data_IF_002536702494
#
_entry.id   IF_002536702494
#
_cell.length_a   1.000
_cell.length_b   1.000
_cell.length_c   1.000
_cell.angle_alpha   90.00
_cell.angle_beta   90.00
_cell.angle_gamma   90.00
#
_symmetry.space_group_name_H-M   'P 1'
#
loop_
_entity.id
_entity.type
_entity.pdbx_description
1 polymer ?
#
# COMPACT_ATOMS: atom_id res chain seq x y z
N UNK A 1 -22.34 16.45 0.86
CA UNK A 1 -22.35 15.25 0.67
C UNK A 1 -20.45 15.15 0.72
N UNK A 2 -19.90 14.39 1.38
CA UNK A 2 -18.64 14.28 1.46
C UNK A 2 -18.07 13.80 -0.10
N UNK A 3 -16.69 14.81 -0.50
CA UNK A 3 -16.36 14.60 -1.39
C UNK A 3 -15.22 13.35 -1.38
N UNK A 4 -15.03 12.19 -3.07
CA UNK A 4 -14.36 11.52 -3.41
C UNK A 4 -12.77 12.05 -3.88
N UNK A 5 -13.30 13.92 -4.07
CA UNK A 5 -12.01 15.07 -4.81
C UNK A 5 -11.09 14.99 -4.08
N UNK A 6 -9.89 14.75 -4.54
CA UNK A 6 -8.48 14.66 -4.19
C UNK A 6 -7.47 16.31 -5.03
N UNK A 7 -8.17 17.09 -5.64
CA UNK A 7 -8.16 18.06 -6.04
C UNK A 7 -7.01 19.19 -5.39
N UNK A 8 -5.55 19.67 -5.36
CA UNK A 8 -4.80 20.02 -4.37
C UNK A 8 -4.00 18.96 -3.70
N UNK A 9 -4.34 17.75 -3.52
CA UNK A 9 -3.82 17.06 -2.45
C UNK A 9 -2.49 16.07 -3.34
N UNK A 10 -1.64 16.01 -2.17
CA UNK A 10 -0.31 14.99 -2.43
C UNK A 10 -0.05 14.17 -2.13
N UNK A 11 -0.35 12.96 -3.50
CA UNK A 11 0.25 11.70 -2.62
C UNK A 11 1.25 10.96 -3.06
N UNK A 12 1.85 10.02 -1.93
CA UNK A 12 2.75 9.17 -2.27
C UNK A 12 2.36 8.09 -2.11
N UNK A 13 3.02 7.00 -3.05
CA UNK A 13 2.73 5.84 -2.91
C UNK A 13 3.88 4.85 -3.61
N UNK A 14 4.62 4.19 -2.52
CA UNK A 14 5.30 2.94 -2.44
C UNK A 14 5.00 1.89 -2.92
N UNK A 15 5.77 1.17 -3.66
CA UNK A 15 5.52 0.35 -4.26
C UNK A 15 4.89 0.39 -5.40
N UNK A 16 4.53 1.17 -6.18
CA UNK A 16 3.90 1.80 -6.75
C UNK A 16 3.73 1.31 -8.55
N UNK A 17 5.11 1.08 -8.66
CA UNK A 17 5.54 0.47 -10.24
C UNK A 17 4.95 -0.68 -10.96
N UNK A 18 3.93 -1.41 -10.00
CA UNK A 18 3.15 -1.97 -10.32
C UNK A 18 2.03 -2.63 -9.41
N UNK A 19 1.32 -4.23 -9.86
CA UNK A 19 0.13 -4.25 -9.35
C UNK A 19 -0.76 -3.31 -8.14
N UNK A 20 -0.72 -3.53 -7.39
CA UNK A 20 -1.66 -3.18 -6.31
C UNK A 20 -1.28 -1.34 -6.18
N UNK A 21 0.31 -1.18 -5.83
CA UNK A 21 0.49 0.33 -5.96
C UNK A 21 0.17 1.08 -7.41
N UNK A 22 0.50 0.33 -8.38
CA UNK A 22 -0.17 0.88 -9.35
C UNK A 22 -1.36 1.54 -9.41
N UNK A 23 -2.17 0.45 -9.30
CA UNK A 23 -3.69 0.94 -9.40
C UNK A 23 -4.18 2.32 -7.90
N UNK A 24 -3.43 1.87 -7.15
CA UNK A 24 -3.96 2.68 -6.14
C UNK A 24 -3.31 4.24 -6.81
N UNK A 25 -1.91 4.76 -7.15
CA UNK A 25 -1.55 5.48 -7.84
C UNK A 25 -2.19 6.47 -9.09
N UNK A 26 -2.72 5.40 -10.09
CA UNK A 26 -3.63 6.05 -11.29
C UNK A 26 -5.01 6.33 -10.09
N UNK A 27 -5.79 5.64 -9.76
CA UNK A 27 -6.79 5.89 -8.89
C UNK A 27 -6.87 7.29 -7.99
N UNK A 28 -5.68 7.51 -7.25
CA UNK A 28 -5.64 8.81 -6.55
C UNK A 28 -5.11 10.21 -7.63
N UNK A 29 -4.65 9.48 -8.49
CA UNK A 29 -4.06 10.49 -10.12
C UNK A 29 -5.76 11.18 -10.69
N UNK A 30 -6.71 9.96 -10.86
CA UNK A 30 -8.02 10.06 -11.32
C UNK A 30 -8.92 11.02 -10.31
N UNK A 31 -8.70 10.79 -9.24
CA UNK A 31 -9.20 11.65 -8.30
C UNK A 31 -9.06 13.35 -7.89
N UNK A 32 -7.89 13.11 -8.33
CA UNK A 32 -7.61 15.06 -8.86
C UNK A 32 -6.15 15.01 -7.73
N UNK A 33 -5.35 13.85 -7.02
CA UNK A 33 -4.21 14.33 -6.52
C UNK A 33 -2.98 14.21 -7.93
N UNK A 34 -1.42 15.17 -6.71
CA UNK A 34 -1.12 15.00 -7.65
C UNK A 34 0.55 13.92 -6.70
N UNK A 35 0.70 12.90 -8.05
CA UNK A 35 1.34 11.76 -6.94
C UNK A 35 2.74 11.80 -7.04
N UNK A 36 2.99 10.75 -6.08
CA UNK A 36 4.89 10.29 -6.33
C UNK A 36 4.83 9.38 -6.32
N UNK A 37 5.07 8.43 -7.30
CA UNK A 37 5.82 7.20 -7.40
C UNK A 37 6.67 6.35 -7.23
N UNK A 38 6.58 5.79 -6.19
CA UNK A 38 8.03 5.18 -5.53
C UNK A 38 8.36 3.66 -5.33
N UNK A 39 9.19 3.02 -6.59
CA UNK A 39 9.81 1.42 -6.17
C UNK A 39 11.08 1.62 -6.49
N UNK A 40 12.06 0.69 -6.51
CA UNK A 40 13.21 0.33 -6.28
C UNK A 40 13.87 0.17 -8.05
N UNK A 41 12.35 -0.06 -8.42
CA UNK A 41 13.07 0.00 -10.17
C UNK A 41 12.42 0.76 -11.29
N UNK A 42 13.61 1.77 -11.59
CA UNK A 42 13.26 2.94 -11.78
C UNK A 42 12.27 3.30 -13.27
N UNK A 43 12.45 2.48 -14.20
CA UNK A 43 11.84 2.31 -15.61
C UNK A 43 10.17 1.91 -15.15
N UNK A 44 9.99 0.69 -14.44
CA UNK A 44 8.30 0.61 -13.86
C UNK A 44 7.62 1.77 -13.25
N UNK A 45 8.31 2.49 -12.67
CA UNK A 45 8.12 3.86 -12.17
C UNK A 45 7.63 5.24 -13.13
N UNK A 46 8.79 4.88 -13.77
CA UNK A 46 8.63 5.87 -15.02
C UNK A 46 7.35 5.76 -16.09
N UNK A 47 7.50 4.45 -16.20
CA UNK A 47 6.07 3.85 -17.01
C UNK A 47 4.67 4.55 -16.19
N UNK A 48 4.51 4.00 -15.07
CA UNK A 48 3.18 4.04 -14.28
C UNK A 48 3.29 5.88 -14.49
N UNK A 49 4.62 6.85 -14.13
CA UNK A 49 4.21 8.02 -14.40
C UNK A 49 3.82 8.79 -15.81
N UNK A 50 4.65 8.10 -16.77
CA UNK A 50 3.57 7.98 -17.73
C UNK A 50 2.63 8.40 -18.68
N UNK A 51 2.02 6.88 -18.05
CA UNK A 51 0.77 6.50 -18.03
C UNK A 51 -0.47 7.67 -17.23
N UNK A 52 0.02 8.14 -16.07
CA UNK A 52 -0.81 8.84 -15.12
C UNK A 52 -0.75 10.37 -15.79
N UNK A 53 0.11 10.94 -16.54
CA UNK A 53 0.40 12.15 -16.92
C UNK A 53 -0.46 12.20 -18.75
N UNK A 54 -0.04 10.95 -19.54
CA UNK A 54 -1.09 10.68 -20.65
C UNK A 54 -2.36 10.85 -20.25
N UNK A 55 -3.07 10.22 -19.04
CA UNK A 55 -4.76 10.25 -18.56
C UNK A 55 -4.77 11.61 -18.24
N UNK A 56 -3.88 12.89 -18.40
CA UNK A 56 -3.97 14.38 -17.87
C UNK A 56 -3.69 14.60 -16.53
N UNK A 57 -3.37 13.46 -15.56
CA UNK A 57 -2.85 13.72 -14.49
C UNK A 57 -1.18 14.20 -14.07
N UNK A 58 -0.90 14.81 -12.67
CA UNK A 58 0.71 14.66 -12.20
C UNK A 58 0.99 13.31 -11.37
N UNK A 59 2.11 13.60 -12.22
CA UNK A 59 3.04 12.58 -11.63
C UNK A 59 4.27 12.68 -11.56
N UNK A 60 5.31 12.08 -10.62
CA UNK A 60 6.70 12.36 -10.69
C UNK A 60 6.76 10.62 -9.79
N UNK A 61 8.05 10.59 -11.01
CA UNK A 61 8.80 9.28 -10.43
C UNK A 61 10.35 9.19 -9.22
N UNK A 62 9.94 9.05 -8.10
CA UNK A 62 11.02 8.38 -7.54
C UNK A 62 11.39 6.85 -6.99
N UNK A 63 12.73 6.82 -7.81
CA UNK A 63 13.11 5.27 -7.68
C UNK A 63 13.71 5.47 -6.25
N UNK A 64 13.00 4.67 -5.17
CA UNK A 64 13.05 4.17 -3.68
C UNK A 64 13.14 2.90 -3.28
N UNK A 65 14.35 2.73 -2.33
CA UNK A 65 14.27 1.39 -1.49
C UNK A 65 13.52 1.87 0.00
N UNK A 66 12.51 1.51 0.15
CA UNK A 66 11.59 1.73 1.41
C UNK A 66 12.51 1.14 2.38
N UNK A 67 13.29 0.07 2.63
CA UNK A 67 14.24 -0.27 3.56
C UNK A 67 15.29 0.65 3.74
N UNK A 68 15.62 1.40 3.12
CA UNK A 68 16.69 2.31 3.59
C UNK A 68 15.60 3.84 3.90
N UNK A 69 15.90 4.58 5.55
CA UNK A 69 15.67 5.39 5.86
C UNK A 69 15.96 6.63 5.49
N UNK A 70 17.24 6.82 4.49
CA UNK A 70 17.58 8.08 4.08
C UNK A 70 16.61 8.67 2.47
N UNK A 71 16.60 7.26 1.68
CA UNK A 71 15.72 6.93 0.72
C UNK A 71 14.22 7.31 1.15
N UNK A 72 13.49 7.18 2.10
CA UNK A 72 12.57 7.59 2.85
C UNK A 72 12.47 8.95 3.02
N UNK A 73 12.94 9.30 3.72
CA UNK A 73 13.12 10.85 3.70
C UNK A 73 13.69 11.91 2.74
N UNK A 74 14.08 11.67 1.43
CA UNK A 74 14.54 11.85 0.36
C UNK A 74 13.53 12.15 -0.43
N UNK A 75 12.42 11.02 -0.19
CA UNK A 75 11.44 10.75 -1.20
C UNK A 75 10.24 11.53 -0.70
N UNK A 76 9.85 11.62 0.59
CA UNK A 76 8.96 12.76 1.61
C UNK A 76 9.54 13.62 1.05
N UNK A 77 10.79 14.72 0.88
CA UNK A 77 10.85 15.03 0.78
C UNK A 77 10.97 16.08 -0.83
N UNK A 78 10.66 15.15 -1.52
CA UNK A 78 10.89 15.58 -3.21
C UNK A 78 9.66 15.73 -3.21
N UNK A 79 8.53 14.63 -2.94
CA UNK A 79 7.03 15.37 -2.51
C UNK A 79 6.43 16.79 -2.40
N UNK A 80 7.31 17.40 -1.21
CA UNK A 80 7.00 18.32 -0.47
C UNK A 80 7.64 19.48 -1.23
N UNK A 81 9.31 19.11 -2.48
CA UNK A 81 9.44 20.45 -3.18
C UNK A 81 8.70 20.62 -4.44
N UNK A 82 8.19 19.38 -5.32
CA UNK A 82 7.94 19.53 -6.43
C UNK A 82 6.64 19.83 -6.54
N UNK A 83 5.62 19.32 -5.23
CA UNK A 83 4.05 19.32 -5.57
C UNK A 83 3.67 20.47 -4.23
N UNK A 84 4.49 20.89 -3.23
CA UNK A 84 4.23 22.09 -2.06
C UNK A 84 3.64 21.18 -1.15
N UNK A 85 3.61 20.41 -0.93
CA UNK A 85 2.94 19.84 0.20
C UNK A 85 3.06 18.02 0.25
N UNK A 86 2.62 17.88 1.31
CA UNK A 86 2.36 15.64 1.48
C UNK A 86 1.15 15.87 2.32
N UNK A 87 -0.03 15.08 1.49
CA UNK A 87 -1.25 15.12 2.58
C UNK A 87 -1.82 13.22 2.58
N UNK A 88 -1.49 12.45 1.28
CA UNK A 88 -1.34 11.26 1.32
C UNK A 88 -0.21 10.24 1.46
N UNK A 89 -0.26 9.24 2.70
CA UNK A 89 1.08 8.41 2.69
C UNK A 89 0.70 6.91 2.17
N UNK A 90 0.79 6.14 1.30
CA UNK A 90 0.38 4.89 0.96
C UNK A 90 1.84 3.93 1.07
N UNK A 91 1.65 3.26 2.07
CA UNK A 91 2.97 1.93 2.64
C UNK A 91 1.94 0.75 1.85
N UNK A 92 2.63 0.74 0.35
CA UNK A 92 2.49 -0.72 -0.23
C UNK A 92 3.01 -1.63 -0.80
N UNK A 93 4.44 -0.86 -0.32
CA UNK A 93 5.94 -1.51 -1.07
C UNK A 93 5.53 -2.68 0.17
N UNK A 94 5.91 -4.04 -0.15
CA UNK A 94 6.43 -4.97 0.18
C UNK A 94 5.97 -6.42 -0.36
N UNK A 95 5.41 -7.82 0.58
CA UNK A 95 5.36 -8.98 -0.50
C UNK A 95 6.70 -10.21 0.27
N UNK A 96 6.48 -11.29 0.30
CA UNK A 96 7.25 -12.37 0.59
C UNK A 96 7.35 -13.40 -0.12
N UNK A 97 7.73 -13.53 -1.31
CA UNK A 97 7.89 -14.67 -2.30
C UNK A 97 8.46 -15.86 -1.44
N UNK A 98 8.74 -15.53 -0.68
CA UNK A 98 9.35 -16.43 0.44
C UNK A 98 8.48 -17.51 1.03
N UNK A 99 8.25 -19.13 0.71
CA UNK A 99 7.39 -20.52 1.68
C UNK A 99 8.17 -20.94 2.64
N UNK A 100 8.18 -20.82 3.55
CA UNK A 100 8.96 -22.13 4.44
C UNK A 100 8.13 -22.16 6.14
N UNK A 101 8.12 -23.54 6.49
CA UNK A 101 7.87 -23.31 7.99
C UNK A 101 8.75 -22.63 9.11
N UNK A 102 7.59 -22.22 9.67
CA UNK A 102 8.74 -21.68 10.74
C UNK A 102 9.85 -22.41 11.64
N UNK A 103 10.02 -23.51 11.58
CA UNK A 103 10.86 -24.12 12.15
C UNK A 103 12.05 -24.69 11.06
N UNK A 104 11.98 -23.74 9.84
CA UNK A 104 12.46 -24.18 8.75
C UNK A 104 13.64 -23.14 8.34
N UNK A 105 12.27 -21.71 8.92
CA UNK A 105 12.86 -20.47 8.41
C UNK A 105 14.17 -20.10 8.80
N UNK A 106 15.34 -19.71 8.12
CA UNK A 106 16.20 -18.76 8.76
C UNK A 106 15.89 -17.37 9.08
N UNK A 107 17.07 -17.23 10.04
CA UNK A 107 17.00 -15.36 10.63
C UNK A 107 16.93 -14.43 10.11
N UNK A 108 17.96 -14.66 8.57
CA UNK A 108 18.03 -13.27 7.77
C UNK A 108 17.17 -13.50 6.59
N UNK A 109 16.17 -14.53 6.45
CA UNK A 109 14.73 -14.73 5.65
C UNK A 109 13.99 -13.77 6.77
N UNK A 110 13.70 -14.02 7.87
CA UNK A 110 12.78 -13.66 8.87
C UNK A 110 12.82 -12.24 9.20
N UNK A 111 14.17 -11.68 9.27
CA UNK A 111 14.68 -10.56 9.56
C UNK A 111 14.41 -9.55 8.04
N UNK A 112 14.75 -9.94 7.16
CA UNK A 112 14.73 -9.02 5.86
C UNK A 112 12.82 -8.78 5.48
N UNK A 113 12.23 -10.35 5.72
CA UNK A 113 10.96 -10.16 5.68
C UNK A 113 10.25 -9.29 6.58
N UNK A 114 10.68 -9.03 7.85
CA UNK A 114 10.14 -7.98 8.90
C UNK A 114 10.69 -6.49 8.10
N UNK A 115 11.84 -6.15 8.39
CA UNK A 115 12.46 -5.18 7.25
C UNK A 115 11.58 -4.83 6.62
N UNK A 116 11.04 -5.11 5.88
CA UNK A 116 10.69 -4.78 4.59
C UNK A 116 8.49 -4.56 4.82
N UNK A 117 8.20 -5.53 5.29
CA UNK A 117 6.60 -5.74 5.38
C UNK A 117 6.56 -5.18 6.59
N UNK A 118 6.98 -4.40 7.96
CA UNK A 118 6.80 -3.95 9.08
C UNK A 118 7.65 -2.89 9.62
N UNK A 119 8.97 -2.82 9.64
CA UNK A 119 9.56 -2.11 9.58
C UNK A 119 9.66 -0.37 9.11
N UNK A 120 9.50 -0.89 7.69
CA UNK A 120 9.97 -0.34 6.23
C UNK A 120 8.45 0.64 6.80
N UNK A 121 6.91 -0.02 7.07
CA UNK A 121 5.93 0.86 7.14
C UNK A 121 6.11 1.69 8.21
N UNK A 122 6.88 1.38 9.24
CA UNK A 122 6.53 2.19 10.96
C UNK A 122 7.72 3.43 10.40
N UNK A 123 8.72 3.39 9.66
CA UNK A 123 9.69 4.54 9.19
C UNK A 123 9.19 5.39 8.40
N UNK A 124 8.75 4.60 7.26
CA UNK A 124 7.62 5.63 6.17
C UNK A 124 6.00 6.57 6.95
N UNK A 125 5.75 6.00 8.03
CA UNK A 125 4.42 6.32 8.29
C UNK A 125 5.14 7.62 9.31
N UNK A 126 6.25 7.62 10.32
CA UNK A 126 7.04 8.23 10.98
C UNK A 126 7.33 9.68 10.11
N UNK A 127 8.46 9.53 9.04
CA UNK A 127 8.70 9.89 8.40
C UNK A 127 7.63 11.13 7.37
N UNK A 128 6.36 10.64 7.08
CA UNK A 128 5.44 10.70 6.38
C UNK A 128 4.82 12.45 7.27
N UNK A 129 4.34 11.62 8.46
CA UNK A 129 3.75 12.47 9.58
C UNK A 129 4.19 13.55 9.46
N UNK A 130 5.51 13.80 9.80
CA UNK A 130 6.33 15.36 10.45
C UNK A 130 6.31 16.18 8.90
N UNK A 131 5.89 15.61 7.63
CA UNK A 131 5.65 16.53 6.63
C UNK A 131 4.31 16.47 6.12
N UNK A 132 3.31 16.26 6.77
CA UNK A 132 1.96 16.63 7.05
C UNK A 132 1.63 17.67 7.73
N UNK A 133 2.25 19.09 7.18
CA UNK A 133 1.77 19.71 7.77
C UNK A 133 0.11 20.46 8.18
N UNK A 134 -0.19 20.08 7.36
CA UNK A 134 -1.73 20.32 7.05
C UNK A 134 -2.69 19.53 7.25
N UNK A 135 -2.11 18.26 8.29
CA UNK A 135 -2.71 16.85 7.71
C UNK A 135 -3.17 16.01 6.88
N UNK A 136 -3.16 14.98 7.18
CA UNK A 136 -3.83 14.24 6.05
C UNK A 136 -4.28 12.55 6.48
N UNK A 137 -3.73 11.88 5.47
CA UNK A 137 -4.17 10.16 5.34
C UNK A 137 -3.03 9.41 5.16
N UNK A 138 -2.58 8.44 6.25
CA UNK A 138 -1.88 7.51 6.05
C UNK A 138 -2.79 6.19 5.41
N UNK A 139 -2.27 5.56 4.63
CA UNK A 139 -2.78 4.01 4.44
C UNK A 139 -1.47 2.87 4.15
N UNK A 140 -2.18 1.68 4.88
CA UNK A 140 -1.19 0.61 4.97
C UNK A 140 -1.19 -0.02 4.27
N UNK A 141 -0.96 -0.96 3.15
CA UNK A 141 -1.46 -1.94 2.75
C UNK A 141 -0.81 -3.35 3.53
N UNK A 142 -2.21 -3.90 4.09
CA UNK A 142 -1.92 -5.03 4.72
C UNK A 142 -2.09 -6.77 4.28
N UNK A 143 -2.82 -7.64 4.79
CA UNK A 143 -3.18 -9.02 4.34
C UNK A 143 -3.89 -9.40 5.15
N UNK A 144 -5.15 -10.56 4.43
CA UNK A 144 -5.92 -11.16 5.57
C UNK A 144 -5.01 -12.63 6.68
N UNK A 145 -3.57 -12.02 5.80
CA UNK A 145 -2.57 -13.14 6.71
C UNK A 145 -2.18 -12.57 8.22
N UNK A 146 -2.55 -11.03 8.03
CA UNK A 146 -2.35 -10.56 9.45
C UNK A 146 -3.31 -10.82 10.41
N UNK A 147 -4.50 -11.72 10.39
CA UNK A 147 -5.61 -11.89 11.32
C UNK A 147 -5.51 -13.83 11.49
N UNK A 148 -4.91 -14.07 10.39
CA UNK A 148 -5.03 -15.35 10.34
C UNK A 148 -3.75 -16.06 10.41
N UNK A 149 -3.62 -17.66 11.02
CA UNK A 149 -2.08 -18.76 10.56
C UNK A 149 -2.33 -18.64 8.85
N UNK A 150 -0.99 -18.92 8.59
CA UNK A 150 -0.58 -19.03 7.36
C UNK A 150 -0.04 -20.28 6.86
N UNK A 151 0.12 -21.09 6.84
CA UNK A 151 1.26 -22.57 7.46
C UNK A 151 2.01 -21.77 5.97
N UNK A 152 3.38 -22.10 6.12
CA UNK A 152 4.57 -21.76 5.15
C UNK A 152 4.82 -19.72 5.17
N UNK A 153 3.60 -19.27 5.68
CA UNK A 153 4.14 -17.80 5.49
C UNK A 153 3.68 -17.17 6.62
N UNK A 154 4.30 -17.90 7.66
CA UNK A 154 4.61 -17.33 9.29
C UNK A 154 4.91 -15.97 9.67
N UNK A 155 6.14 -15.71 8.89
CA UNK A 155 7.05 -14.43 8.91
C UNK A 155 6.30 -13.21 8.68
N UNK A 156 5.56 -13.10 6.96
CA UNK A 156 4.88 -12.49 6.50
C UNK A 156 3.42 -12.17 7.74
N UNK A 157 2.94 -12.84 8.05
CA UNK A 157 1.68 -13.19 8.38
C UNK A 157 1.70 -12.22 10.02
N UNK A 158 3.05 -12.73 10.47
CA UNK A 158 3.66 -11.92 11.89
C UNK A 158 3.63 -10.19 11.57
N UNK A 159 4.77 -9.56 10.46
CA UNK A 159 4.82 -8.81 9.82
C UNK A 159 3.16 -7.78 9.65
N UNK A 160 2.21 -8.82 8.61
CA UNK A 160 1.54 -8.09 8.80
C UNK A 160 0.11 -7.96 9.83
N UNK A 161 0.27 -8.53 10.80
CA UNK A 161 -0.31 -7.99 12.44
C UNK A 161 0.28 -7.40 12.84
N UNK A 162 1.69 -7.37 12.18
CA UNK A 162 2.58 -5.89 13.54
C UNK A 162 2.29 -4.43 12.34
N UNK A 163 1.57 -4.52 11.46
CA UNK A 163 1.05 -3.32 10.57
C UNK A 163 -0.60 -3.46 10.91
N UNK A 164 -1.27 -4.15 11.29
CA UNK A 164 -2.61 -3.62 11.28
C UNK A 164 -2.49 -3.27 12.75
N UNK A 165 -1.71 -3.59 14.11
CA UNK A 165 -1.32 -2.67 15.10
C UNK A 165 -0.52 -1.49 15.26
N UNK A 166 0.40 -1.54 14.28
CA UNK A 166 0.36 -0.58 14.19
C UNK A 166 -0.07 1.23 13.52
N UNK A 167 -0.96 0.35 12.69
CA UNK A 167 -2.44 1.12 12.28
C UNK A 167 -3.13 1.60 13.06
N UNK A 168 -3.87 0.69 14.12
CA UNK A 168 -4.13 1.08 15.65
C UNK A 168 -3.67 2.61 16.04
N UNK A 169 -2.05 1.83 16.38
CA UNK A 169 -1.63 2.96 17.16
C UNK A 169 -1.03 4.11 16.80
N UNK A 170 -0.78 4.32 15.20
CA UNK A 170 -0.82 5.71 15.18
C UNK A 170 -2.03 5.95 14.81
N UNK A 171 -2.86 5.78 14.90
CA UNK A 171 -4.11 6.44 14.25
C UNK A 171 -4.59 6.85 15.59
N UNK A 172 -4.14 6.47 16.89
CA UNK A 172 -4.43 7.20 18.64
C UNK A 172 -3.42 8.52 18.42
N UNK A 173 -1.73 8.42 17.96
CA UNK A 173 -1.19 8.73 18.29
C UNK A 173 -1.11 10.10 17.37
N UNK A 174 -1.44 10.22 15.92
CA UNK A 174 -1.48 11.48 14.78
C UNK A 174 -3.27 12.01 14.95
N UNK A 175 -3.91 11.74 15.69
CA UNK A 175 -5.28 12.23 15.82
C UNK A 175 -4.38 13.91 16.53
N UNK A 176 -5.46 14.75 16.13
CA UNK A 176 -6.89 14.29 15.29
C UNK A 176 -6.33 15.12 13.94
N UNK A 177 -4.89 15.31 13.71
CA UNK A 177 -4.41 15.84 12.14
C UNK A 177 -4.60 14.78 11.15
N UNK A 178 -4.12 13.59 11.52
CA UNK A 178 -3.63 12.64 10.82
C UNK A 178 -4.89 11.35 10.63
N UNK A 179 -5.84 10.71 10.08
CA UNK A 179 -6.12 9.92 9.71
C UNK A 179 -4.85 8.59 9.37
N UNK A 180 -5.12 7.35 10.09
CA UNK A 180 -4.30 6.20 9.84
C UNK A 180 -5.06 5.10 9.73
N UNK A 181 -4.90 4.64 8.75
CA UNK A 181 -6.05 2.90 8.24
C UNK A 181 -5.04 2.35 7.01
N UNK A 182 -5.38 0.99 7.14
CA UNK A 182 -5.01 0.07 6.33
C UNK A 182 -6.19 -0.68 5.40
N UNK A 183 -5.81 -1.29 4.56
CA UNK A 183 -6.29 -2.19 3.28
C UNK A 183 -5.79 -3.36 3.42
N UNK A 184 -6.78 -4.51 3.72
CA UNK A 184 -6.45 -5.57 4.04
C UNK A 184 -6.64 -6.58 2.57
N UNK A 185 -6.11 -6.39 1.13
CA UNK A 185 -6.56 -7.00 0.04
C UNK A 185 -6.78 -8.56 -0.23
N UNK A 186 -7.51 -9.01 -0.89
CA UNK A 186 -7.82 -10.58 -0.96
C UNK A 186 -7.00 -10.96 -1.83
N UNK A 187 -7.45 -12.28 -2.59
CA UNK A 187 -6.39 -12.71 -4.12
C UNK A 187 -6.42 -10.96 -4.92
N UNK A 188 -5.79 -11.08 -5.59
CA UNK A 188 -5.65 -9.76 -6.64
C UNK A 188 -3.99 -10.53 -7.38
N UNK A 189 -4.55 -10.73 -8.60
CA UNK A 189 -3.80 -11.58 -9.02
C UNK A 189 -2.34 -10.16 -9.94
N UNK A 190 -1.07 -10.21 -8.36
CA UNK A 190 0.27 -9.95 -9.23
C UNK A 190 1.24 -10.80 -9.48
N UNK A 191 2.51 -10.23 -10.06
CA UNK A 191 3.42 -10.95 -10.36
C UNK A 191 3.94 -11.41 -8.62
N UNK A 192 3.87 -10.49 -7.65
CA UNK A 192 4.58 -11.26 -6.12
C UNK A 192 3.29 -12.43 -5.24
N UNK A 193 2.02 -11.84 -5.89
CA UNK A 193 1.13 -13.23 -5.79
C UNK A 193 1.29 -14.97 -6.30
N UNK A 194 1.55 -14.65 -7.34
CA UNK A 194 1.69 -15.46 -8.45
C UNK A 194 2.78 -16.32 -8.22
N UNK A 195 4.17 -15.72 -8.15
CA UNK A 195 4.87 -16.01 -7.39
C UNK A 195 4.79 -16.97 -6.40
N UNK A 196 4.42 -16.26 -4.85
CA UNK A 196 4.23 -16.92 -3.65
C UNK A 196 3.65 -18.11 -3.58
N UNK A 197 2.64 -17.89 -4.92
CA UNK A 197 1.94 -18.88 -4.67
C UNK A 197 1.75 -20.29 -5.80
N UNK A 198 3.10 -19.85 -6.31
CA UNK A 198 3.49 -20.87 -7.68
C UNK A 198 2.10 -20.99 -8.16
N UNK A 199 1.75 -19.95 -8.90
CA UNK A 199 0.45 -20.29 -9.67
C UNK A 199 0.35 -19.26 -10.71
N UNK A 200 -0.43 -19.75 -11.55
CA UNK A 200 -0.95 -18.85 -12.34
C UNK A 200 -2.03 -18.28 -12.66
N UNK A 201 -2.89 -17.18 -13.64
CA UNK A 201 -3.64 -15.84 -13.66
C UNK A 201 -4.68 -17.27 -13.46
N UNK A 202 -4.81 -18.15 -14.68
CA UNK A 202 -6.17 -19.08 -14.87
C UNK A 202 -6.70 -20.17 -13.50
N UNK A 203 -5.64 -20.17 -12.63
CA UNK A 203 -6.05 -21.00 -11.60
C UNK A 203 -6.04 -20.30 -10.69
N UNK A 204 -5.91 -18.85 -10.47
CA UNK A 204 -6.98 -18.17 -9.23
C UNK A 204 -8.15 -17.75 -10.09
N UNK A 205 -8.10 -17.61 -11.30
CA UNK A 205 -9.31 -17.51 -11.90
C UNK A 205 -10.43 -18.85 -11.47
N UNK A 206 -10.12 -19.88 -11.99
CA UNK A 206 -10.85 -20.95 -11.39
C UNK A 206 -11.17 -21.41 -9.57
N UNK A 207 -9.95 -20.93 -9.30
CA UNK A 207 -10.05 -20.93 -7.35
C UNK A 207 -11.38 -19.95 -7.18
N UNK A 208 -11.23 -18.72 -7.78
CA UNK A 208 -12.29 -17.58 -7.70
C UNK A 208 -13.29 -18.01 -7.61
N UNK A 209 -13.54 -18.50 -9.03
CA UNK A 209 -15.37 -19.30 -9.52
C UNK A 209 -16.20 -20.20 -8.11
N UNK A 210 -15.08 -20.56 -7.63
CA UNK A 210 -15.54 -21.58 -6.89
C UNK A 210 -15.23 -20.87 -4.84
N UNK A 211 -14.31 -20.57 -4.68
CA UNK A 211 -14.16 -20.08 -3.03
C UNK A 211 -14.52 -18.64 -2.83
N UNK A 212 -14.34 -17.71 -3.71
CA UNK A 212 -14.93 -16.26 -3.25
C UNK A 212 -16.27 -16.12 -3.58
N UNK A 213 -16.90 -15.55 -2.42
CA UNK A 213 -18.08 -15.26 -2.74
C UNK A 213 -19.08 -14.25 -4.01
N UNK A 214 -17.73 -13.40 -4.68
CA UNK A 214 -18.54 -12.21 -5.48
C UNK A 214 -18.22 -13.08 -6.76
N UNK A 215 -17.04 -14.34 -6.62
CA UNK A 215 -16.45 -14.86 -8.01
C UNK A 215 -15.82 -14.32 -9.02
N UNK A 216 -14.94 -13.53 -8.24
CA UNK A 216 -14.06 -12.96 -9.33
C UNK A 216 -12.61 -12.75 -8.41
N UNK A 217 -11.50 -12.87 -8.79
CA UNK A 217 -10.31 -12.16 -8.15
C UNK A 217 -10.43 -10.67 -7.99
N UNK A 218 -9.85 -9.82 -6.93
CA UNK A 218 -9.92 -8.77 -7.22
C UNK A 218 -8.77 -7.63 -8.31
N UNK A 219 -8.93 -6.56 -8.45
CA UNK A 219 -8.37 -5.84 -9.19
C UNK A 219 -7.43 -4.63 -8.82
N UNK A 220 -6.34 -4.32 -9.07
CA UNK A 220 -5.26 -2.95 -8.28
C UNK A 220 -6.42 -1.71 -8.27
N UNK A 221 -7.78 -1.47 -8.85
CA UNK A 221 -8.90 -0.69 -8.74
C UNK A 221 -9.53 -1.06 -7.91
N UNK A 222 -10.18 -1.92 -7.61
CA UNK A 222 -10.78 -2.34 -6.23
C UNK A 222 -9.87 -1.61 -5.36
N UNK A 223 -8.52 -1.79 -4.79
CA UNK A 223 -8.05 -1.27 -3.42
C UNK A 223 -7.47 0.16 -3.90
N UNK A 224 -7.46 0.62 -5.71
CA UNK A 224 -7.26 1.92 -5.71
C UNK A 224 -8.59 3.20 -5.16
N UNK A 225 -10.07 2.79 -5.54
CA UNK A 225 -10.83 3.10 -5.07
C UNK A 225 -11.07 2.81 -3.54
N UNK A 226 -10.79 1.72 -2.90
CA UNK A 226 -10.50 1.90 -1.45
C UNK A 226 -9.62 2.73 -0.92
N UNK A 227 -8.48 3.06 -1.49
CA UNK A 227 -7.87 4.05 -0.97
C UNK A 227 -8.25 5.38 -1.23
N UNK A 228 -8.40 5.71 -2.36
CA UNK A 228 -9.18 7.20 -2.82
C UNK A 228 -10.50 7.47 -1.81
N UNK A 229 -11.08 6.76 -1.04
CA UNK A 229 -12.22 6.61 0.08
C UNK A 229 -11.34 7.21 1.25
N UNK A 230 -10.51 6.51 1.49
CA UNK A 230 -9.53 6.23 2.76
C UNK A 230 -9.13 7.61 3.10
N UNK A 231 -8.15 8.49 1.81
CA UNK A 231 -7.36 9.22 1.69
C UNK A 231 -8.50 11.04 1.42
N UNK A 232 -9.40 10.45 1.12
CA UNK A 232 -10.67 11.69 1.09
C UNK A 232 -11.80 12.00 2.01
N UNK A 233 -12.53 13.25 1.91
CA UNK A 233 -13.17 13.90 2.97
C UNK A 233 -14.28 12.13 3.22
N UNK A 234 -14.78 11.93 1.89
CA UNK A 234 -15.55 10.59 2.27
C UNK A 234 -14.92 9.67 3.43
N UNK A 235 -14.15 9.53 3.47
CA UNK A 235 -13.41 8.62 4.67
C UNK A 235 -13.04 9.59 6.22
N UNK A 236 -13.43 10.70 6.17
CA UNK A 236 -12.84 11.90 7.13
C UNK A 236 -13.69 11.26 8.22
N UNK A 237 -14.46 10.41 8.91
CA UNK A 237 -14.34 9.51 10.10
C UNK A 237 -13.76 8.32 10.61
N UNK A 238 -13.19 7.76 9.55
CA UNK A 238 -12.63 6.82 9.55
C UNK A 238 -11.09 7.07 10.01
N UNK A 239 -10.84 6.16 10.77
CA UNK A 239 -9.39 6.25 11.30
C UNK A 239 -9.28 4.94 12.68
N UNK A 240 -8.46 4.11 12.33
CA UNK A 240 -7.37 3.53 13.35
C UNK A 240 -8.07 1.65 12.48
N UNK A 241 -9.13 1.58 11.30
CA UNK A 241 -9.57 0.88 10.58
C UNK A 241 -8.84 -0.36 9.16
N UNK A 242 -8.26 -1.40 9.47
CA UNK A 242 -8.18 -2.35 8.95
C UNK A 242 -9.64 -2.97 7.96
N UNK A 243 -9.66 -2.08 6.20
CA UNK A 243 -10.94 -2.85 5.55
C UNK A 243 -10.38 -4.20 4.84
N UNK A 244 -10.84 -5.07 4.63
CA UNK A 244 -10.92 -6.10 4.12
C UNK A 244 -11.51 -5.85 2.60
N UNK A 245 -10.36 -5.89 1.62
CA UNK A 245 -11.34 -5.44 0.25
C UNK A 245 -10.78 -6.96 -0.48
N UNK A 246 -11.77 -7.89 0.09
CA UNK A 246 -11.51 -9.39 -0.41
C UNK A 246 -12.70 -10.63 -0.95
N UNK A 247 -13.43 -10.02 -1.60
CA UNK A 247 -14.41 -10.10 -2.38
C UNK A 247 -15.54 -11.24 -1.40
N UNK A 248 -15.39 -11.38 -0.09
CA UNK A 248 -16.11 -11.95 1.04
C UNK A 248 -15.57 -13.40 1.30
N UNK A 249 -14.04 -13.29 1.01
CA UNK A 249 -13.01 -14.36 1.48
C UNK A 249 -12.16 -14.02 2.87
#
# INVERSE_FOLDING_TARGET
MHSFDLNGKVAVVTGGGQGIGEGIAKNLAAAGASVVVAARHADRVQRVVDEIVADGGQALAVPTDVTDRAALVALADAAVETFGGLHVWVNNAGGSPLRSPLSELDEEAWDTCLRLNLTAVWMASVIAAKRMTEGGAIINISSPAGDRGVPGSGHYAAAKAGVNSLTKTLSLELAPSIRVNGISPGYVPTEVMMTALDTDQAALEEMAQKRIPLKRLGTPDDMGSTAVYLASEAGSWVTGQTIIVAGGN
#
